data_IF_140358753200
#
_entry.id   IF_140358753200
#
_cell.length_a   1.000
_cell.length_b   1.000
_cell.length_c   1.000
_cell.angle_alpha   90.00
_cell.angle_beta   90.00
_cell.angle_gamma   90.00
#
_symmetry.space_group_name_H-M   'P 1'
#
loop_
_entity.id
_entity.type
_entity.pdbx_description
1 polymer ?
#
# COMPACT_ATOMS: atom_id res chain seq x y z
N UNK A 1 -17.28 19.15 -16.36
CA UNK A 1 -15.61 18.60 -16.09
C UNK A 1 -15.83 18.97 -14.36
N UNK A 2 -14.90 17.55 -14.24
CA UNK A 2 -14.96 17.93 -12.43
C UNK A 2 -13.66 19.00 -12.17
N UNK A 3 -13.71 19.64 -10.98
CA UNK A 3 -12.35 20.53 -11.01
C UNK A 3 -12.39 20.52 -9.30
N UNK A 4 -11.29 20.61 -9.12
CA UNK A 4 -10.37 20.21 -7.26
C UNK A 4 -10.35 22.20 -6.95
N UNK A 5 -10.42 22.25 -5.72
CA UNK A 5 -10.35 23.30 -4.84
C UNK A 5 -8.88 23.62 -4.77
N UNK A 6 -8.22 24.79 -5.25
CA UNK A 6 -6.34 25.26 -4.76
C UNK A 6 -6.81 25.39 -3.22
N UNK A 7 -6.04 24.88 -1.99
CA UNK A 7 -5.62 25.45 -1.09
C UNK A 7 -5.19 26.18 -0.52
N UNK A 8 -5.44 27.65 0.20
CA UNK A 8 -4.67 29.07 0.02
C UNK A 8 -5.03 29.79 -0.82
N UNK A 9 -6.12 29.79 -1.92
CA UNK A 9 -6.01 30.17 -3.21
C UNK A 9 -7.64 30.27 -3.54
N UNK A 10 -8.29 31.01 -4.44
CA UNK A 10 -9.75 31.26 -4.38
C UNK A 10 -9.88 30.64 -5.67
N UNK A 11 -9.03 30.28 -6.82
CA UNK A 11 -9.18 29.74 -7.82
C UNK A 11 -9.18 27.76 -7.69
N UNK A 12 -10.26 27.26 -9.14
CA UNK A 12 -10.30 25.75 -9.17
C UNK A 12 -9.40 25.70 -10.24
N UNK A 13 -8.46 24.51 -9.78
CA UNK A 13 -8.00 23.49 -10.56
C UNK A 13 -8.75 22.51 -11.56
N UNK A 14 -8.50 22.53 -12.94
CA UNK A 14 -9.54 21.38 -13.70
C UNK A 14 -8.95 20.21 -13.86
N UNK A 15 -9.75 19.28 -13.54
CA UNK A 15 -9.11 17.89 -13.79
C UNK A 15 -9.59 17.74 -14.54
N UNK A 16 -9.11 16.33 -15.67
CA UNK A 16 -8.74 15.75 -16.54
C UNK A 16 -10.48 14.41 -16.73
N UNK A 17 -10.86 14.99 -17.36
CA UNK A 17 -12.52 13.86 -17.69
C UNK A 17 -11.44 12.49 -17.79
N UNK A 18 -11.11 11.93 -18.30
CA UNK A 18 -10.61 10.51 -18.82
C UNK A 18 -10.08 10.30 -17.42
N UNK A 19 -9.24 10.82 -16.62
CA UNK A 19 -9.09 9.60 -15.25
C UNK A 19 -9.32 10.19 -14.31
N UNK A 20 -10.44 10.94 -14.12
CA UNK A 20 -11.37 11.65 -12.62
C UNK A 20 -13.18 11.58 -13.49
N UNK A 21 -13.27 10.72 -14.52
CA UNK A 21 -14.26 11.00 -15.15
C UNK A 21 -15.15 9.55 -15.08
N UNK A 22 -14.80 8.38 -14.40
CA UNK A 22 -14.44 7.04 -15.10
C UNK A 22 -16.09 6.54 -13.83
N UNK A 23 -16.72 5.60 -14.78
CA UNK A 23 -17.30 5.06 -13.55
C UNK A 23 -17.06 4.18 -12.67
N UNK A 24 -17.48 4.06 -10.91
CA UNK A 24 -16.97 3.18 -10.47
C UNK A 24 -17.10 2.00 -10.61
N UNK A 25 -16.34 0.82 -10.62
CA UNK A 25 -16.13 -0.37 -10.50
C UNK A 25 -15.58 -1.09 -9.27
N UNK A 26 -16.11 -1.57 -8.47
CA UNK A 26 -16.27 -1.93 -6.98
C UNK A 26 -15.38 -3.15 -7.28
N UNK A 27 -15.40 -4.13 -8.08
CA UNK A 27 -15.17 -5.44 -8.36
C UNK A 27 -13.50 -4.90 -8.59
N UNK A 28 -13.15 -4.82 -9.56
CA UNK A 28 -12.01 -3.82 -10.10
C UNK A 28 -10.81 -3.23 -8.82
N UNK A 29 -11.62 -2.67 -8.11
CA UNK A 29 -11.32 -1.81 -7.01
C UNK A 29 -10.52 -2.68 -5.50
N UNK A 30 -11.90 -3.75 -5.52
CA UNK A 30 -11.03 -4.45 -4.29
C UNK A 30 -10.16 -5.67 -4.85
N UNK A 31 -10.11 -5.94 -6.42
CA UNK A 31 -9.15 -6.99 -6.51
C UNK A 31 -7.59 -5.93 -6.10
N UNK A 32 -7.39 -4.50 -6.72
CA UNK A 32 -6.94 -4.31 -6.78
C UNK A 32 -5.99 -3.83 -5.33
N UNK A 33 -7.00 -3.04 -4.71
CA UNK A 33 -6.38 -3.00 -3.18
C UNK A 33 -5.93 -4.35 -2.41
N UNK A 34 -6.72 -5.62 -3.10
CA UNK A 34 -6.38 -7.02 -2.19
C UNK A 34 -4.95 -7.31 -2.76
N UNK A 35 -5.17 -6.95 -3.58
CA UNK A 35 -3.34 -7.28 -4.36
C UNK A 35 -2.20 -6.84 -3.79
N UNK A 36 -2.73 -5.57 -3.74
CA UNK A 36 -1.41 -4.22 -3.39
C UNK A 36 -1.10 -4.62 -1.69
N UNK A 37 -2.14 -4.58 -0.81
CA UNK A 37 -2.49 -5.13 0.47
C UNK A 37 -1.58 -6.63 0.77
N UNK A 38 -1.81 -7.43 -0.05
CA UNK A 38 -0.96 -8.86 -0.04
C UNK A 38 0.42 -8.54 -0.28
N UNK A 39 0.78 -7.52 -1.35
CA UNK A 39 2.01 -7.62 -1.91
C UNK A 39 2.98 -7.32 -0.09
N UNK A 40 2.38 -6.34 0.26
CA UNK A 40 3.21 -5.78 1.08
C UNK A 40 3.47 -6.84 2.54
N UNK A 41 2.80 -8.11 2.38
CA UNK A 41 2.46 -8.97 2.88
C UNK A 41 3.96 -10.35 3.44
N UNK A 42 5.18 -9.91 4.22
CA UNK A 42 6.27 -10.27 4.52
C UNK A 42 6.00 -11.88 4.27
N UNK A 43 5.12 -12.66 4.94
CA UNK A 43 4.65 -14.05 4.96
C UNK A 43 6.19 -14.78 5.91
N UNK A 44 6.67 -14.08 6.81
CA UNK A 44 7.65 -14.92 7.14
C UNK A 44 7.31 -15.55 8.76
N UNK A 45 6.35 -16.36 8.94
CA UNK A 45 5.53 -17.20 9.55
C UNK A 45 6.19 -18.25 9.79
N UNK A 46 7.16 -19.06 10.45
CA UNK A 46 7.61 -20.37 10.30
C UNK A 46 7.30 -21.25 11.52
N UNK A 47 7.63 -22.19 11.45
CA UNK A 47 7.52 -23.69 12.48
C UNK A 47 8.49 -24.50 12.34
N UNK A 48 9.25 -25.28 12.95
CA UNK A 48 10.58 -25.96 12.87
C UNK A 48 9.99 -27.66 12.41
N UNK A 49 10.29 -27.82 11.59
CA UNK A 49 10.28 -29.42 11.10
C UNK A 49 10.47 -30.31 12.14
N UNK A 50 10.70 -31.80 11.92
CA UNK A 50 11.41 -32.78 12.73
C UNK A 50 12.51 -32.81 12.52
N UNK A 51 13.05 -31.82 11.39
CA UNK A 51 14.62 -32.55 11.09
C UNK A 51 14.90 -30.86 11.33
N UNK A 52 14.27 -29.89 11.59
CA UNK A 52 15.09 -28.38 11.69
C UNK A 52 14.81 -28.27 13.58
N UNK A 53 14.44 -29.39 14.39
CA UNK A 53 14.50 -29.86 15.77
C UNK A 53 15.62 -29.90 16.24
N UNK A 54 16.74 -29.53 17.55
CA UNK A 54 17.58 -29.65 18.00
C UNK A 54 17.33 -30.92 18.40
N UNK A 55 18.26 -32.14 18.72
CA UNK A 55 18.33 -33.30 19.49
C UNK A 55 17.92 -34.57 18.37
N UNK A 56 17.50 -35.83 18.79
CA UNK A 56 17.07 -37.08 18.43
C UNK A 56 18.39 -37.70 17.46
N UNK A 57 19.67 -37.95 17.60
CA UNK A 57 20.65 -38.42 17.12
C UNK A 57 20.07 -39.66 17.61
N UNK A 58 19.76 -40.33 18.72
CA UNK A 58 19.77 -41.78 19.41
C UNK A 58 18.67 -42.19 19.24
N UNK A 59 18.53 -43.29 18.59
CA UNK A 59 16.78 -44.24 18.75
C UNK A 59 16.75 -44.31 20.65
N UNK A 60 15.56 -43.75 20.97
CA UNK A 60 15.14 -43.76 22.48
C UNK A 60 15.17 -44.96 23.15
N UNK A 61 14.59 -46.28 22.42
CA UNK A 61 14.79 -47.84 22.80
C UNK A 61 15.15 -48.74 21.95
N UNK A 62 15.46 -49.66 22.37
CA UNK A 62 15.94 -51.06 21.32
C UNK A 62 14.39 -51.22 20.48
N UNK A 63 14.37 -51.91 19.55
CA UNK A 63 12.81 -52.34 18.47
C UNK A 63 11.88 -52.99 19.04
N UNK A 64 12.35 -53.94 20.11
CA UNK A 64 11.60 -55.06 20.59
C UNK A 64 12.29 -55.39 22.08
N UNK A 65 10.94 -56.05 22.94
CA UNK A 65 11.97 -56.24 24.52
C UNK A 65 11.75 -55.46 25.06
N UNK A 66 10.81 -54.00 25.22
CA UNK A 66 10.72 -53.18 25.85
C UNK A 66 9.04 -53.11 26.33
N UNK A 67 8.42 -53.66 25.95
CA UNK A 67 6.79 -53.34 25.94
C UNK A 67 6.38 -52.59 26.10
N UNK A 68 6.93 -51.27 25.29
CA UNK A 68 6.47 -49.79 24.96
C UNK A 68 6.15 -49.63 23.30
N UNK A 69 5.70 -48.60 23.06
CA UNK A 69 5.65 -48.44 21.13
C UNK A 69 6.80 -48.41 20.87
N UNK A 70 6.86 -48.54 19.74
CA UNK A 70 8.44 -48.58 18.88
C UNK A 70 8.21 -46.96 18.98
N UNK A 71 9.45 -46.11 19.12
CA UNK A 71 9.53 -44.93 18.99
C UNK A 71 11.44 -44.76 18.29
N UNK A 72 11.23 -44.48 16.99
CA UNK A 72 12.52 -43.90 16.17
C UNK A 72 13.66 -42.49 16.39
N UNK A 73 12.56 -41.62 17.11
CA UNK A 73 13.32 -40.09 17.34
C UNK A 73 12.62 -39.59 18.12
N UNK A 74 13.04 -38.63 19.19
CA UNK A 74 12.39 -37.68 20.26
C UNK A 74 12.17 -36.74 19.95
N UNK A 75 12.46 -36.24 18.16
CA UNK A 75 12.18 -35.00 18.14
C UNK A 75 10.54 -35.67 16.65
N UNK A 76 10.02 -36.53 16.75
CA UNK A 76 8.82 -36.97 16.22
C UNK A 76 7.72 -35.94 17.29
N UNK A 77 6.61 -35.82 16.13
CA UNK A 77 5.22 -34.50 16.42
C UNK A 77 4.48 -34.86 17.45
N UNK A 78 4.79 -36.28 17.96
CA UNK A 78 4.13 -37.07 18.96
C UNK A 78 4.36 -36.55 20.23
N UNK A 79 6.27 -36.42 20.51
CA UNK A 79 6.76 -36.11 21.74
C UNK A 79 6.81 -34.43 21.82
N UNK A 80 6.59 -34.45 23.34
CA UNK A 80 6.70 -32.49 23.80
C UNK A 80 8.20 -32.19 23.22
N UNK A 81 7.83 -30.85 22.16
CA UNK A 81 8.89 -30.64 22.05
C UNK A 81 9.75 -30.76 20.72
N UNK A 82 8.79 -32.06 20.37
CA UNK A 82 9.26 -32.49 18.50
C UNK A 82 8.77 -31.51 17.63
N UNK A 83 8.99 -31.82 16.45
CA UNK A 83 8.55 -31.11 15.09
C UNK A 83 7.13 -31.00 14.76
N UNK A 84 6.74 -29.77 14.20
CA UNK A 84 5.06 -29.55 13.76
C UNK A 84 5.64 -30.17 12.53
N UNK A 85 4.00 -30.69 12.29
CA UNK A 85 3.64 -31.49 10.79
C UNK A 85 2.57 -29.87 10.00
N UNK A 86 3.14 -30.19 9.13
CA UNK A 86 2.12 -28.85 8.58
C UNK A 86 1.69 -27.83 9.14
N UNK A 87 2.87 -27.03 9.76
CA UNK A 87 3.18 -25.97 9.92
C UNK A 87 3.28 -25.13 9.07
N UNK A 88 2.79 -23.67 9.12
CA UNK A 88 3.22 -22.61 8.61
C UNK A 88 4.49 -22.80 8.40
N UNK A 89 4.46 -21.96 7.01
CA UNK A 89 6.28 -21.92 5.94
C UNK A 89 6.03 -20.67 5.46
N UNK A 90 7.57 -19.80 5.58
CA UNK A 90 7.62 -18.53 4.89
C UNK A 90 7.01 -18.87 3.23
N UNK A 91 6.11 -17.83 2.92
CA UNK A 91 5.78 -17.89 1.43
C UNK A 91 5.22 -16.65 1.02
N UNK A 92 5.49 -16.55 0.03
CA UNK A 92 4.60 -14.46 -0.60
C UNK A 92 3.31 -15.05 -0.76
N UNK A 93 2.15 -13.76 -0.97
CA UNK A 93 1.00 -13.47 -0.87
C UNK A 93 0.73 -12.58 -1.82
N UNK A 94 1.72 -12.19 -2.79
CA UNK A 94 1.60 -11.59 -4.24
C UNK A 94 0.65 -12.47 -5.27
N UNK A 95 -0.28 -12.02 -5.56
CA UNK A 95 -0.90 -12.09 -6.95
C UNK A 95 -0.78 -11.08 -8.13
N UNK A 96 -0.66 -11.56 -9.13
CA UNK A 96 -0.47 -11.06 -10.64
C UNK A 96 -2.25 -10.31 -10.84
N UNK A 97 -2.21 -8.91 -10.98
CA UNK A 97 -3.32 -7.99 -11.64
C UNK A 97 -2.99 -7.13 -12.78
N UNK A 98 -3.68 -7.47 -14.07
CA UNK A 98 -3.37 -7.07 -15.27
C UNK A 98 -3.35 -5.14 -15.89
N UNK A 99 -2.23 -5.32 -16.54
CA UNK A 99 -2.00 -3.07 -16.13
C UNK A 99 -3.19 -2.70 -16.45
N UNK A 100 -3.81 -3.20 -17.40
CA UNK A 100 -5.41 -2.35 -17.64
C UNK A 100 -6.47 -2.15 -16.85
N UNK A 101 -6.46 -3.33 -15.95
CA UNK A 101 -7.22 -3.19 -14.49
C UNK A 101 -6.52 -2.60 -13.81
N UNK A 102 -5.49 -2.64 -13.55
CA UNK A 102 -4.77 -1.47 -12.48
C UNK A 102 -4.85 -0.24 -12.36
N UNK A 103 -5.19 -0.16 -14.16
CA UNK A 103 -5.43 1.77 -14.42
C UNK A 103 -6.82 2.03 -14.33
N UNK A 104 -7.68 0.78 -14.70
CA UNK A 104 -9.12 1.09 -14.53
C UNK A 104 -9.47 1.01 -13.31
N UNK A 105 -9.05 0.25 -12.23
CA UNK A 105 -8.84 0.24 -10.75
C UNK A 105 -8.48 2.21 -10.05
N UNK A 106 -7.58 2.92 -10.85
CA UNK A 106 -7.34 3.98 -10.41
C UNK A 106 -7.65 4.97 -10.38
N UNK A 107 -8.29 4.92 -11.76
CA UNK A 107 -9.18 5.86 -12.76
C UNK A 107 -10.47 5.86 -11.77
N UNK A 108 -11.32 4.20 -11.47
CA UNK A 108 -12.23 4.57 -10.33
C UNK A 108 -12.37 4.82 -9.04
N UNK A 109 -10.87 4.98 -8.48
CA UNK A 109 -10.72 5.02 -7.30
C UNK A 109 -10.74 6.82 -7.11
N UNK A 110 -9.94 7.48 -8.41
CA UNK A 110 -10.00 8.90 -8.62
C UNK A 110 -11.19 9.88 -8.44
N UNK A 111 -12.04 9.11 -9.71
CA UNK A 111 -13.36 9.45 -10.05
C UNK A 111 -14.20 9.85 -9.09
N UNK A 112 -13.92 8.71 -8.12
CA UNK A 112 -14.54 8.54 -6.70
C UNK A 112 -14.44 10.22 -6.11
N UNK A 113 -13.28 10.00 -5.87
CA UNK A 113 -12.46 11.13 -4.67
C UNK A 113 -12.93 12.88 -6.10
N UNK A 114 -12.96 12.97 -7.06
CA UNK A 114 -13.59 13.98 -7.93
C UNK A 114 -14.90 14.15 -7.80
N UNK A 115 -15.74 13.37 -7.55
CA UNK A 115 -17.44 13.20 -7.37
C UNK A 115 -17.75 13.62 -5.98
N UNK A 116 -16.86 13.25 -4.75
CA UNK A 116 -17.22 13.65 -3.92
C UNK A 116 -16.43 14.94 -3.11
N UNK A 117 -16.22 15.74 -3.87
CA UNK A 117 -15.11 17.06 -4.15
C UNK A 117 -14.19 16.69 -2.79
N UNK A 118 -13.37 15.59 -2.31
CA UNK A 118 -12.68 15.00 -1.18
C UNK A 118 -11.37 15.59 -2.35
N UNK A 119 -10.93 15.71 -3.45
CA UNK A 119 -9.47 16.71 -3.88
C UNK A 119 -9.89 18.03 -3.54
N UNK A 120 -7.77 18.04 -3.48
CA UNK A 120 -7.91 19.63 -3.41
C UNK A 120 -6.19 19.63 -4.02
N UNK A 121 -6.19 20.87 -4.66
CA UNK A 121 -4.54 21.07 -5.21
C UNK A 121 -4.16 22.14 -4.21
N UNK A 122 -2.39 21.55 -4.05
CA UNK A 122 -1.79 22.57 -3.06
C UNK A 122 -0.66 23.37 -3.58
N UNK A 123 -0.22 23.85 -3.45
CA UNK A 123 0.66 25.54 -3.86
C UNK A 123 2.00 24.86 -3.31
N UNK A 124 2.87 24.57 -3.81
CA UNK A 124 4.00 24.29 -3.07
C UNK A 124 4.96 25.53 -2.78
N UNK A 125 4.73 26.27 -3.59
CA UNK A 125 5.66 27.52 -3.70
C UNK A 125 5.65 28.10 -1.74
N UNK A 126 4.98 27.85 -0.89
CA UNK A 126 4.60 28.57 0.84
C UNK A 126 5.84 27.74 1.70
N UNK A 127 6.39 26.42 0.84
CA UNK A 127 6.73 25.34 1.58
C UNK A 127 8.61 25.48 1.43
N UNK A 128 9.07 26.83 1.06
CA UNK A 128 10.59 26.79 0.95
C UNK A 128 11.56 26.42 1.90
N UNK A 129 10.94 26.89 3.22
CA UNK A 129 11.38 25.91 4.43
C UNK A 129 10.08 24.79 5.55
N UNK A 130 10.56 23.69 5.79
CA UNK A 130 9.76 23.15 6.04
C UNK A 130 9.27 23.50 7.55
N UNK A 131 7.59 23.81 7.16
CA UNK A 131 7.30 24.64 8.59
C UNK A 131 5.93 23.13 8.85
N UNK A 132 5.67 22.34 9.64
CA UNK A 132 4.51 21.96 10.46
C UNK A 132 3.28 22.44 11.03
N UNK A 133 3.49 23.52 11.40
CA UNK A 133 2.72 24.94 12.09
C UNK A 133 1.95 24.86 11.10
N UNK A 134 2.32 25.51 9.52
CA UNK A 134 1.66 25.78 8.41
C UNK A 134 0.96 24.96 7.94
N UNK A 135 1.12 23.44 7.59
CA UNK A 135 0.87 22.05 7.04
C UNK A 135 -0.51 22.27 8.00
N UNK A 136 -0.13 21.97 9.17
CA UNK A 136 -1.54 21.90 9.78
C UNK A 136 -2.79 23.19 10.09
N UNK A 137 -2.34 24.30 9.67
CA UNK A 137 -2.86 25.34 9.50
C UNK A 137 -4.02 25.39 8.45
N UNK A 138 -3.16 25.03 7.53
CA UNK A 138 -3.60 24.75 5.75
C UNK A 138 -4.74 23.36 5.51
N UNK A 139 -4.31 23.06 6.28
CA UNK A 139 -5.29 21.24 6.42
C UNK A 139 -6.44 21.16 7.72
N UNK A 140 -6.50 22.19 8.40
CA UNK A 140 -7.16 22.21 9.74
C UNK A 140 -8.68 22.40 9.28
N UNK A 141 -9.11 22.78 8.42
CA UNK A 141 -10.76 23.06 8.13
C UNK A 141 -10.50 22.38 7.31
N UNK A 142 -10.18 22.01 6.43
CA UNK A 142 -10.34 21.49 5.09
C UNK A 142 -10.24 19.84 5.46
N UNK A 143 -9.23 19.15 6.21
CA UNK A 143 -8.94 17.87 6.69
C UNK A 143 -10.43 17.54 7.18
N UNK A 144 -11.49 18.17 8.41
CA UNK A 144 -12.42 18.15 8.77
C UNK A 144 -11.86 16.83 9.84
N UNK A 145 -11.11 16.33 10.18
CA UNK A 145 -10.69 15.51 11.19
C UNK A 145 -10.32 13.74 10.27
N UNK A 146 -10.66 13.70 9.01
CA UNK A 146 -10.50 12.79 8.30
C UNK A 146 -9.28 12.24 8.49
N UNK A 147 -8.60 10.88 7.41
CA UNK A 147 -7.21 10.47 6.87
C UNK A 147 -6.98 11.79 5.71
N UNK A 148 -5.91 12.28 5.33
CA UNK A 148 -5.36 13.02 4.34
C UNK A 148 -4.38 12.26 3.54
N UNK A 149 -4.38 12.17 2.28
CA UNK A 149 -3.05 11.64 1.83
C UNK A 149 -2.84 12.72 0.90
N UNK A 150 -1.25 13.13 0.83
CA UNK A 150 -1.10 14.06 0.51
C UNK A 150 0.29 13.64 -0.72
N UNK A 151 -0.15 13.56 -2.13
CA UNK A 151 0.91 12.95 -3.18
C UNK A 151 1.35 14.55 -3.53
N UNK A 152 3.08 14.08 -4.12
CA UNK A 152 4.14 15.23 -4.15
C UNK A 152 4.82 14.79 -5.45
N UNK A 153 5.74 15.45 -5.70
CA UNK A 153 6.65 14.71 -6.58
C UNK A 153 7.86 14.31 -5.70
N UNK A 154 8.98 13.80 -6.25
CA UNK A 154 9.99 13.22 -5.30
C UNK A 154 11.21 14.51 -5.49
N UNK A 155 11.14 15.39 -6.14
CA UNK A 155 11.31 16.67 -6.14
C UNK A 155 11.22 17.65 -5.11
N UNK A 156 9.51 17.46 -4.64
CA UNK A 156 9.54 18.36 -3.32
C UNK A 156 9.30 17.47 -2.30
N UNK A 157 10.56 17.33 -1.70
CA UNK A 157 10.78 16.66 -0.92
C UNK A 157 10.96 17.38 0.85
N UNK A 158 10.99 19.29 0.65
CA UNK A 158 10.92 19.99 1.53
C UNK A 158 9.41 20.26 1.95
N UNK A 159 8.61 20.19 1.20
CA UNK A 159 7.08 20.14 1.17
C UNK A 159 6.83 18.78 2.36
N UNK A 160 7.03 17.52 1.54
CA UNK A 160 7.28 16.18 2.59
C UNK A 160 7.38 16.38 4.00
N UNK A 161 8.11 16.75 4.03
CA UNK A 161 8.51 17.18 5.53
C UNK A 161 7.77 17.96 6.47
N UNK A 162 7.05 18.82 6.08
CA UNK A 162 6.36 19.87 6.75
C UNK A 162 4.77 19.12 6.72
N UNK A 163 4.32 17.89 6.55
CA UNK A 163 3.22 17.32 6.18
C UNK A 163 3.18 15.69 6.96
N UNK A 164 4.85 15.27 7.13
CA UNK A 164 5.05 13.68 7.18
C UNK A 164 4.70 13.86 9.03
N UNK A 165 5.28 14.57 9.69
CA UNK A 165 4.69 14.71 11.44
C UNK A 165 3.15 14.78 11.71
N UNK A 166 2.30 14.85 10.82
CA UNK A 166 0.87 15.23 11.38
C UNK A 166 0.44 13.93 11.57
N UNK A 167 -0.95 14.01 12.39
CA UNK A 167 -1.57 13.16 13.00
C UNK A 167 -2.37 12.80 11.53
N UNK A 168 -2.50 11.49 11.11
CA UNK A 168 -3.61 11.13 9.96
C UNK A 168 -3.25 11.57 8.26
N UNK A 169 -2.31 12.09 8.08
CA UNK A 169 -1.54 12.19 7.14
C UNK A 169 -0.28 11.58 6.73
N UNK A 170 -0.77 10.45 5.46
CA UNK A 170 0.10 9.63 5.18
C UNK A 170 0.83 10.85 3.87
N UNK A 171 2.02 11.11 3.49
CA UNK A 171 2.55 11.64 1.79
C UNK A 171 3.19 10.45 1.34
N UNK A 172 2.96 10.05 -0.04
CA UNK A 172 3.93 9.49 -1.02
C UNK A 172 3.59 10.50 -1.86
N UNK A 173 4.72 9.99 -3.06
CA UNK A 173 5.45 10.21 -3.79
C UNK A 173 4.09 9.67 -5.23
N UNK A 174 4.34 11.04 -6.30
CA UNK A 174 3.27 10.31 -7.26
C UNK A 174 3.11 9.04 -7.95
N UNK A 175 4.77 8.41 -8.19
CA UNK A 175 5.14 7.17 -8.29
C UNK A 175 4.86 5.89 -7.67
N UNK A 176 4.35 6.22 -6.48
CA UNK A 176 4.38 5.49 -5.53
C UNK A 176 2.66 5.29 -5.13
N UNK A 177 2.23 5.83 -5.37
CA UNK A 177 0.77 5.77 -5.05
C UNK A 177 -0.31 4.82 -5.19
N UNK A 178 -0.67 3.85 -4.49
CA UNK A 178 -1.57 2.83 -5.18
C UNK A 178 -2.91 3.01 -4.94
N UNK A 179 -3.64 2.03 -5.58
CA UNK A 179 -5.27 2.32 -5.46
C UNK A 179 -5.87 1.80 -3.62
N UNK A 180 -4.76 0.97 -2.98
CA UNK A 180 -5.00 1.30 -1.60
C UNK A 180 -4.85 2.46 -0.79
N UNK A 181 -4.20 2.94 -1.58
CA UNK A 181 -3.92 4.53 -0.52
C UNK A 181 -4.78 5.09 -0.83
N UNK A 182 -5.40 5.41 -1.90
CA UNK A 182 -6.24 5.87 -2.42
C UNK A 182 -7.64 5.72 -1.58
N UNK A 183 -8.45 4.86 -1.78
CA UNK A 183 -9.05 3.95 -0.96
C UNK A 183 -9.41 4.30 0.50
N UNK A 184 -8.14 4.10 1.16
CA UNK A 184 -8.02 4.36 2.69
C UNK A 184 -7.69 5.87 2.88
N UNK A 185 -7.79 7.07 1.73
CA UNK A 185 -7.68 8.35 2.35
C UNK A 185 -9.18 8.46 2.20
N UNK A 186 -9.71 9.62 3.06
CA UNK A 186 -10.99 10.34 3.07
C UNK A 186 -10.62 11.74 2.34
N UNK A 187 -9.57 12.31 2.56
CA UNK A 187 -9.37 13.65 1.48
C UNK A 187 -7.87 12.99 0.64
N UNK A 188 -7.79 13.71 -0.15
CA UNK A 188 -6.55 13.96 -1.42
C UNK A 188 -6.21 15.04 -1.64
N UNK A 189 -4.70 15.63 -1.04
CA UNK A 189 -3.79 16.94 -1.21
C UNK A 189 -3.18 16.32 -2.44
N UNK A 190 -2.87 17.13 -3.29
CA UNK A 190 -2.24 16.82 -4.66
C UNK A 190 -1.70 17.88 -5.23
N UNK A 191 -0.24 18.03 -5.38
CA UNK A 191 0.69 18.83 -5.86
C UNK A 191 0.09 19.20 -7.53
N UNK A 192 0.14 20.29 -8.21
CA UNK A 192 -0.28 20.32 -9.64
C UNK A 192 0.83 19.21 -10.23
N UNK A 193 2.00 19.27 -10.37
CA UNK A 193 2.96 17.98 -10.72
C UNK A 193 2.54 17.05 -10.80
N UNK A 194 2.33 16.80 -9.15
CA UNK A 194 1.97 15.27 -9.15
C UNK A 194 0.75 14.74 -9.64
N UNK A 195 -0.18 15.75 -9.99
CA UNK A 195 -2.09 15.79 -10.83
C UNK A 195 -1.55 15.20 -12.03
N UNK A 196 -0.80 15.53 -12.68
CA UNK A 196 0.02 15.83 -13.63
C UNK A 196 0.40 13.79 -13.99
N UNK A 197 1.24 13.55 -13.21
CA UNK A 197 1.85 12.61 -12.64
C UNK A 197 0.88 11.70 -12.61
N UNK A 198 -0.02 11.85 -11.89
CA UNK A 198 -0.79 10.83 -11.74
C UNK A 198 -1.97 10.61 -12.89
N UNK A 199 -2.06 11.18 -13.63
CA UNK A 199 -3.25 11.46 -14.81
C UNK A 199 -2.76 10.89 -15.85
N UNK A 200 -1.17 10.94 -15.91
CA UNK A 200 -0.47 9.99 -17.18
C UNK A 200 -0.55 8.36 -16.92
N UNK A 201 -0.82 8.19 -15.34
CA UNK A 201 -0.25 6.74 -14.88
C UNK A 201 -1.72 6.08 -15.21
N UNK A 202 -2.39 7.00 -14.94
CA UNK A 202 -3.96 6.90 -14.80
C UNK A 202 -4.45 6.47 -16.24
N UNK A 203 -3.94 7.25 -17.48
CA UNK A 203 -3.91 6.95 -18.86
C UNK A 203 -2.84 6.20 -19.52
N UNK A 204 -1.85 5.67 -18.84
CA UNK A 204 -0.93 5.17 -19.52
C UNK A 204 0.02 5.53 -20.46
N UNK A 205 -0.02 6.68 -20.18
CA UNK A 205 1.22 7.21 -21.20
C UNK A 205 2.97 6.90 -20.71
N UNK A 206 3.55 6.40 -21.87
CA UNK A 206 4.63 6.03 -21.99
C UNK A 206 5.65 7.16 -21.32
N UNK A 207 5.94 6.97 -20.11
CA UNK A 207 6.92 7.68 -19.23
C UNK A 207 6.89 8.07 -17.54
N UNK A 208 5.14 7.67 -17.42
CA UNK A 208 4.96 7.20 -16.16
C UNK A 208 5.10 6.19 -15.33
N UNK A 209 5.22 5.02 -16.40
CA UNK A 209 5.09 3.31 -15.95
C UNK A 209 6.68 2.53 -15.32
N UNK A 210 7.79 3.88 -15.20
CA UNK A 210 9.36 3.36 -14.64
C UNK A 210 9.26 3.20 -13.23
N UNK A 211 7.89 3.17 -12.18
CA UNK A 211 7.93 2.46 -11.37
C UNK A 211 7.41 1.36 -11.31
N UNK A 212 6.04 0.83 -12.15
CA UNK A 212 5.24 -0.29 -12.10
C UNK A 212 5.87 -1.44 -12.90
N UNK A 213 7.31 -1.63 -12.92
CA UNK A 213 8.50 -2.92 -14.02
C UNK A 213 8.89 -3.43 -13.04
N UNK A 214 9.46 -2.69 -11.71
CA UNK A 214 10.62 -3.35 -10.48
C UNK A 214 9.80 -4.57 -9.68
N UNK A 215 8.95 -5.73 -10.01
CA UNK A 215 8.46 -6.46 -9.32
C UNK A 215 8.48 -8.16 -10.34
N UNK A 216 8.61 -8.23 -11.74
CA UNK A 216 8.82 -9.14 -12.17
C UNK A 216 10.56 -10.04 -12.22
N UNK A 217 10.49 -10.04 -11.36
CA UNK A 217 11.71 -11.32 -11.40
C UNK A 217 11.66 -12.36 -9.63
#
# INVERSE_FOLDING_TARGET
>A
MPSAKILGGSKKAKLDEAAFGASFNEALVHETVRAELNARRRGTHATKTRGNVRGGGAKPWRQKGTGRARAGSSRSPIWTGGGTIFGPSPRHYTFKVNRKERRAALRSALSVHAERETIAVLDPAGFDTPSTKQAATLLGDWAGGGSVLVVLTDEQAQVALSFRNLARVAVLPATGVGVADLVGASRLLVTEEALASLTARAKGEKGAAAADDGEDA
#
